data_IF_931653576480
#
_entry.id   IF_931653576480
#
_cell.length_a   1.000
_cell.length_b   1.000
_cell.length_c   1.000
_cell.angle_alpha   90.00
_cell.angle_beta   90.00
_cell.angle_gamma   90.00
#
_symmetry.space_group_name_H-M   'P 1'
#
loop_
_entity.id
_entity.type
_entity.pdbx_description
1 polymer ?
#
# COMPACT_ATOMS: atom_id res chain seq x y z
N UNK A 1 -35.68 -2.93 -76.75
CA UNK A 1 -37.48 -2.55 -76.09
C UNK A 1 -37.36 -2.85 -75.42
N UNK A 2 -37.41 -2.12 -74.09
CA UNK A 2 -37.91 -2.18 -72.75
C UNK A 2 -37.61 -4.16 -72.37
N UNK A 3 -37.47 -4.11 -71.17
CA UNK A 3 -37.68 -3.18 -69.59
C UNK A 3 -36.62 -3.11 -68.24
N UNK A 4 -36.29 -2.48 -67.88
CA UNK A 4 -35.22 -2.41 -66.35
C UNK A 4 -36.16 -3.03 -65.53
N UNK A 5 -35.33 -3.76 -64.80
CA UNK A 5 -35.43 -4.34 -63.43
C UNK A 5 -34.20 -3.44 -62.93
N UNK A 6 -34.59 -2.46 -62.11
CA UNK A 6 -33.57 -2.36 -61.02
C UNK A 6 -34.04 -2.75 -59.74
N UNK A 7 -33.46 -4.31 -58.84
CA UNK A 7 -33.15 -4.56 -57.75
C UNK A 7 -32.31 -3.80 -57.17
N UNK A 8 -33.25 -3.23 -55.88
CA UNK A 8 -32.39 -2.51 -54.53
C UNK A 8 -31.80 -3.50 -53.83
N UNK A 9 -30.50 -3.57 -53.67
CA UNK A 9 -30.11 -4.46 -52.80
C UNK A 9 -30.34 -3.70 -51.06
N UNK A 10 -30.92 -3.94 -50.21
CA UNK A 10 -31.29 -3.36 -49.25
C UNK A 10 -30.49 -4.03 -48.18
N UNK A 11 -29.08 -3.75 -47.92
CA UNK A 11 -28.51 -4.25 -46.87
C UNK A 11 -28.76 -4.09 -45.24
N UNK A 12 -29.52 -5.28 -45.18
CA UNK A 12 -30.10 -5.37 -43.50
C UNK A 12 -29.05 -5.24 -42.69
N UNK A 13 -28.34 -3.59 -42.28
CA UNK A 13 -27.44 -3.77 -40.85
C UNK A 13 -28.20 -4.44 -39.83
N UNK A 14 -28.02 -5.68 -39.61
CA UNK A 14 -28.34 -6.34 -38.19
C UNK A 14 -27.52 -5.66 -37.28
N UNK A 15 -28.20 -4.76 -36.35
CA UNK A 15 -28.30 -3.91 -35.03
C UNK A 15 -27.96 -5.37 -34.23
N UNK A 16 -26.70 -5.94 -33.74
CA UNK A 16 -26.60 -6.88 -32.80
C UNK A 16 -26.89 -5.66 -31.56
N UNK A 17 -28.00 -5.17 -31.45
CA UNK A 17 -27.91 -4.54 -30.15
C UNK A 17 -27.39 -5.81 -28.87
N UNK A 18 -26.01 -4.85 -27.91
CA UNK A 18 -25.46 -5.36 -26.79
C UNK A 18 -26.59 -5.38 -25.86
N UNK A 19 -27.54 -6.38 -25.98
CA UNK A 19 -28.14 -6.38 -24.62
C UNK A 19 -27.24 -5.94 -23.56
N UNK A 20 -26.80 -4.71 -22.55
CA UNK A 20 -26.63 -4.65 -21.59
C UNK A 20 -26.86 -5.48 -20.60
N UNK A 21 -26.58 -6.18 -20.15
CA UNK A 21 -27.45 -7.37 -18.83
C UNK A 21 -26.93 -6.42 -17.59
N UNK A 22 -28.12 -5.48 -17.63
CA UNK A 22 -28.63 -4.67 -16.48
C UNK A 22 -28.94 -5.95 -15.44
N UNK A 23 -27.71 -6.33 -15.25
CA UNK A 23 -28.02 -7.03 -13.24
C UNK A 23 -28.72 -5.87 -12.83
N UNK A 24 -30.13 -6.29 -12.43
CA UNK A 24 -30.34 -5.03 -11.81
C UNK A 24 -29.85 -4.82 -10.34
N UNK A 25 -29.25 -3.64 -10.11
CA UNK A 25 -28.77 -3.40 -8.56
C UNK A 25 -29.68 -2.84 -7.89
N UNK A 26 -30.80 -4.06 -7.64
CA UNK A 26 -31.52 -3.58 -6.56
C UNK A 26 -31.96 -4.63 -5.51
N UNK A 27 -31.53 -4.09 -4.40
CA UNK A 27 -31.97 -4.75 -3.01
C UNK A 27 -32.92 -5.60 -3.23
N UNK A 28 -33.15 -6.61 -2.74
CA UNK A 28 -34.34 -7.51 -2.34
C UNK A 28 -35.28 -7.01 -1.28
N UNK A 29 -35.95 -7.56 -1.68
CA UNK A 29 -37.55 -7.25 -1.42
C UNK A 29 -37.98 -7.72 0.32
N UNK A 30 -37.48 -9.03 0.62
CA UNK A 30 -37.43 -9.92 1.60
C UNK A 30 -36.14 -10.75 0.87
N UNK A 31 -35.74 -11.30 2.42
CA UNK A 31 -35.11 -12.74 2.28
C UNK A 31 -35.55 -13.79 1.89
N UNK A 32 -35.17 -14.59 1.44
CA UNK A 32 -34.54 -15.34 0.33
C UNK A 32 -35.32 -16.80 0.96
N UNK A 33 -36.14 -17.99 0.23
CA UNK A 33 -36.51 -19.05 1.11
C UNK A 33 -34.93 -19.74 1.10
N UNK A 34 -34.01 -19.65 0.08
CA UNK A 34 -32.56 -20.26 0.25
C UNK A 34 -31.78 -19.79 1.24
N UNK A 35 -31.63 -18.44 1.22
CA UNK A 35 -30.99 -17.69 2.75
C UNK A 35 -32.14 -18.23 4.00
N UNK A 36 -33.53 -18.30 4.25
CA UNK A 36 -34.41 -18.55 4.93
C UNK A 36 -33.61 -20.48 5.59
N UNK A 37 -33.82 -21.12 4.50
CA UNK A 37 -33.28 -22.56 4.43
C UNK A 37 -31.53 -22.46 5.36
N UNK A 38 -30.53 -21.59 4.10
CA UNK A 38 -29.32 -21.70 4.94
C UNK A 38 -29.21 -21.36 7.04
N UNK A 39 -29.96 -20.34 7.12
CA UNK A 39 -30.24 -19.93 8.43
C UNK A 39 -30.77 -21.05 9.14
N UNK A 40 -31.54 -21.39 9.32
CA UNK A 40 -32.23 -22.52 9.84
C UNK A 40 -31.15 -23.72 10.25
N UNK A 41 -30.44 -23.96 9.34
CA UNK A 41 -29.00 -25.24 9.80
C UNK A 41 -27.89 -24.34 9.93
N UNK A 42 -27.44 -23.29 10.24
CA UNK A 42 -26.26 -22.46 10.39
C UNK A 42 -26.42 -21.38 12.18
N UNK A 43 -27.87 -21.71 12.12
CA UNK A 43 -28.29 -20.87 13.37
C UNK A 43 -27.77 -21.55 14.33
N UNK A 44 -27.28 -23.12 14.34
CA UNK A 44 -27.39 -23.86 15.27
C UNK A 44 -25.61 -24.49 15.23
N UNK A 45 -25.66 -24.58 14.25
CA UNK A 45 -23.78 -25.29 13.78
C UNK A 45 -22.70 -23.45 13.70
N UNK A 46 -23.19 -22.58 13.20
CA UNK A 46 -22.48 -21.53 13.09
C UNK A 46 -22.44 -20.22 13.67
N UNK A 47 -23.27 -20.36 14.67
CA UNK A 47 -24.30 -19.09 15.72
C UNK A 47 -23.33 -17.80 15.13
N UNK A 48 -21.68 -17.82 15.89
CA UNK A 48 -21.19 -16.72 15.33
C UNK A 48 -21.48 -15.59 14.05
N UNK A 49 -21.53 -16.67 13.08
CA UNK A 49 -21.42 -16.21 11.58
C UNK A 49 -23.28 -15.51 11.41
N UNK A 50 -24.15 -16.16 11.49
CA UNK A 50 -25.41 -15.78 12.13
C UNK A 50 -25.64 -14.49 12.78
N UNK A 51 -25.01 -14.82 13.66
CA UNK A 51 -24.72 -13.47 14.72
C UNK A 51 -24.16 -12.02 14.22
N UNK A 52 -23.03 -12.29 13.80
CA UNK A 52 -22.94 -11.30 12.83
C UNK A 52 -23.20 -10.40 11.34
N UNK A 53 -23.84 -11.57 10.51
CA UNK A 53 -24.81 -11.61 9.72
C UNK A 53 -26.34 -10.87 10.15
N UNK A 54 -26.84 -11.03 11.02
CA UNK A 54 -27.70 -10.85 12.04
C UNK A 54 -27.37 -8.67 12.56
N UNK A 55 -26.21 -8.85 12.47
CA UNK A 55 -25.39 -7.52 13.00
C UNK A 55 -25.62 -6.56 11.83
N UNK A 56 -25.39 -7.15 10.10
CA UNK A 56 -25.08 -5.98 9.81
C UNK A 56 -26.14 -5.64 8.99
N UNK A 57 -25.50 -4.61 7.89
CA UNK A 57 -26.38 -3.59 7.11
C UNK A 57 -26.86 -4.64 5.97
N UNK A 58 -26.84 -5.87 5.65
CA UNK A 58 -26.89 -6.48 4.57
C UNK A 58 -28.24 -7.42 5.45
N UNK A 59 -28.07 -7.69 6.35
CA UNK A 59 -29.65 -8.27 7.33
C UNK A 59 -30.66 -7.09 7.03
N UNK A 60 -30.31 -6.23 7.38
CA UNK A 60 -31.51 -4.81 7.36
C UNK A 60 -31.79 -4.46 6.14
N UNK A 61 -30.90 -5.05 4.86
CA UNK A 61 -31.33 -5.11 3.12
C UNK A 61 -31.72 -6.16 3.16
N UNK A 62 -32.23 -7.21 3.79
CA UNK A 62 -32.73 -8.54 3.53
C UNK A 62 -31.69 -9.46 2.29
N UNK A 63 -29.94 -9.00 1.62
CA UNK A 63 -29.14 -9.77 1.72
C UNK A 63 -28.92 -10.64 2.75
N UNK A 64 -29.03 -12.18 2.39
CA UNK A 64 -28.97 -12.96 2.63
C UNK A 64 -27.44 -13.97 2.67
N UNK A 65 -27.53 -15.15 3.12
CA UNK A 65 -26.54 -16.06 2.63
C UNK A 65 -26.26 -16.57 1.15
N UNK A 66 -27.66 -16.77 0.41
CA UNK A 66 -27.75 -17.60 -0.91
C UNK A 66 -27.55 -15.87 -1.47
N UNK A 67 -27.50 -14.89 -1.29
CA UNK A 67 -27.65 -13.69 -2.05
C UNK A 67 -25.83 -13.84 -2.59
N UNK A 68 -25.40 -14.09 -1.53
CA UNK A 68 -23.77 -13.82 -1.94
C UNK A 68 -22.89 -14.88 -2.32
N UNK A 69 -23.46 -15.99 -1.61
CA UNK A 69 -22.93 -17.82 -2.02
C UNK A 69 -23.20 -18.48 -3.04
N UNK A 70 -24.42 -18.08 -3.76
CA UNK A 70 -25.20 -18.35 -4.91
C UNK A 70 -23.98 -18.96 -5.81
N UNK A 71 -23.50 -19.84 -6.31
CA UNK A 71 -22.75 -20.07 -7.30
C UNK A 71 -23.40 -20.74 -8.54
N UNK A 72 -23.11 -20.81 -9.59
CA UNK A 72 -22.81 -21.75 -11.04
C UNK A 72 -21.90 -22.55 -11.70
N UNK A 73 -23.31 -23.49 -11.99
CA UNK A 73 -22.20 -24.96 -12.40
C UNK A 73 -20.52 -24.55 -13.28
N UNK A 74 -20.82 -22.95 -13.74
CA UNK A 74 -19.05 -22.50 -13.72
C UNK A 74 -18.37 -22.03 -13.11
N UNK A 75 -18.41 -21.59 -12.29
CA UNK A 75 -17.83 -21.18 -11.23
C UNK A 75 -16.92 -22.85 -10.89
N UNK A 76 -15.35 -22.24 -10.79
CA UNK A 76 -14.64 -23.47 -10.51
C UNK A 76 -14.64 -23.71 -9.19
N UNK A 77 -15.25 -23.13 -7.81
CA UNK A 77 -14.96 -23.29 -6.76
C UNK A 77 -16.92 -23.56 -6.32
N UNK A 78 -16.98 -23.88 -6.77
CA UNK A 78 -18.68 -24.25 -6.74
C UNK A 78 -19.18 -25.36 -6.07
N UNK A 79 -19.52 -25.78 -4.42
CA UNK A 79 -19.94 -27.27 -4.12
C UNK A 79 -21.56 -27.53 -4.02
N UNK A 80 -21.65 -28.41 -4.17
CA UNK A 80 -23.14 -29.13 -3.83
C UNK A 80 -23.24 -29.03 -2.14
N UNK A 81 -24.27 -28.27 -1.56
CA UNK A 81 -24.46 -27.95 0.06
C UNK A 81 -25.88 -28.16 -0.14
N UNK A 82 -26.46 -29.04 0.28
CA UNK A 82 -27.74 -29.84 0.73
C UNK A 82 -28.59 -28.72 -0.42
N UNK A 83 -28.89 -29.20 -1.15
CA UNK A 83 -29.63 -29.03 -2.63
C UNK A 83 -29.06 -27.74 -3.17
N UNK A 84 -28.24 -27.08 -2.45
CA UNK A 84 -27.89 -25.47 -3.41
C UNK A 84 -26.67 -25.80 -3.70
N UNK A 85 -26.23 -25.46 -4.92
CA UNK A 85 -24.85 -24.51 -5.30
C UNK A 85 -24.30 -23.47 -5.13
N UNK A 86 -23.32 -23.51 -3.88
CA UNK A 86 -22.57 -22.27 -3.64
C UNK A 86 -21.04 -21.81 -3.65
N UNK A 87 -20.93 -21.20 -3.86
CA UNK A 87 -18.83 -20.82 -3.52
C UNK A 87 -18.97 -20.21 -2.37
N UNK A 88 -17.46 -21.32 -1.18
CA UNK A 88 -17.36 -20.39 -0.17
C UNK A 88 -16.55 -19.11 -0.45
N UNK A 89 -16.22 -19.05 -1.46
CA UNK A 89 -15.09 -17.50 -1.65
C UNK A 89 -16.66 -16.87 -2.52
N UNK A 90 -16.72 -15.64 -1.65
CA UNK A 90 -17.86 -14.69 -1.82
C UNK A 90 -16.33 -13.86 -2.45
N UNK A 91 -16.16 -13.40 -3.68
CA UNK A 91 -15.23 -12.34 -4.38
C UNK A 91 -15.70 -11.01 -4.67
N UNK A 92 -15.05 -9.79 -4.91
CA UNK A 92 -15.20 -8.62 -5.73
C UNK A 92 -15.94 -8.44 -6.89
N UNK A 93 -16.22 -9.64 -7.52
CA UNK A 93 -17.08 -9.76 -8.87
C UNK A 93 -18.38 -10.39 -8.50
N UNK A 94 -18.78 -10.44 -6.93
CA UNK A 94 -19.80 -11.25 -6.31
C UNK A 94 -20.59 -9.64 -6.17
N UNK A 95 -19.46 -8.75 -5.26
CA UNK A 95 -19.69 -7.30 -4.44
C UNK A 95 -19.86 -6.94 -5.47
N UNK A 96 -19.95 -6.84 -6.90
CA UNK A 96 -20.03 -5.57 -8.08
C UNK A 96 -21.62 -5.68 -8.43
N UNK A 97 -22.25 -6.92 -8.04
CA UNK A 97 -23.70 -7.13 -8.52
C UNK A 97 -24.52 -5.82 -7.90
N UNK A 98 -24.32 -5.22 -6.92
CA UNK A 98 -24.37 -4.59 -5.97
C UNK A 98 -23.92 -3.06 -5.69
N UNK A 99 -22.41 -3.15 -5.78
CA UNK A 99 -21.24 -2.18 -5.34
C UNK A 99 -20.30 -2.31 -6.50
N UNK A 100 -21.06 -1.51 -7.39
CA UNK A 100 -19.66 -1.49 -8.94
C UNK A 100 -18.92 -0.38 -8.59
N UNK A 101 -19.69 0.40 -8.16
CA UNK A 101 -18.21 1.73 -8.08
C UNK A 101 -17.20 1.43 -7.25
N UNK A 102 -17.67 0.96 -5.95
CA UNK A 102 -16.68 0.70 -5.17
C UNK A 102 -15.52 -0.40 -5.64
N UNK A 103 -15.97 -1.89 -6.27
CA UNK A 103 -15.37 -2.80 -7.02
C UNK A 103 -14.49 -1.74 -8.12
N UNK A 104 -15.14 -0.91 -9.17
CA UNK A 104 -13.98 -0.62 -9.87
C UNK A 104 -12.94 0.55 -9.33
N UNK A 105 -13.39 1.36 -8.37
CA UNK A 105 -12.30 2.19 -7.95
C UNK A 105 -11.11 1.00 -7.49
N UNK A 106 -11.51 -0.05 -6.82
CA UNK A 106 -10.78 -0.70 -6.18
C UNK A 106 -9.67 -1.54 -7.11
N UNK A 107 -10.36 -1.75 -8.10
CA UNK A 107 -9.92 -2.86 -9.45
C UNK A 107 -8.54 -2.05 -10.15
N UNK A 108 -9.01 -0.65 -10.27
CA UNK A 108 -7.87 0.56 -10.56
C UNK A 108 -6.93 0.70 -9.55
N UNK A 109 -6.96 0.31 -8.30
CA UNK A 109 -6.00 0.37 -7.29
C UNK A 109 -5.09 -0.59 -7.09
N UNK A 110 -3.63 0.21 -6.64
CA UNK A 110 -2.26 -1.04 -6.70
C UNK A 110 -2.90 -1.84 -5.33
N UNK A 111 -3.53 -1.80 -4.45
CA UNK A 111 -4.21 -3.06 -3.56
C UNK A 111 -4.98 -4.14 -3.99
N UNK A 112 -5.38 -4.20 -5.33
CA UNK A 112 -5.96 -5.15 -6.31
C UNK A 112 -4.94 -6.08 -6.75
N UNK A 113 -3.99 -5.29 -6.82
CA UNK A 113 -2.59 -5.59 -7.69
C UNK A 113 -1.56 -6.23 -6.56
N UNK A 114 -1.57 -5.76 -5.43
CA UNK A 114 -0.73 -6.52 -3.94
C UNK A 114 -0.63 -8.32 -4.49
N UNK A 115 -1.37 -8.96 -4.43
CA UNK A 115 -0.76 -10.14 -4.86
C UNK A 115 0.67 -10.40 -5.72
N UNK A 116 0.46 -9.57 -6.66
CA UNK A 116 1.12 -9.93 -7.95
C UNK A 116 2.80 -9.59 -7.14
N UNK A 117 2.30 -9.05 -6.31
CA UNK A 117 4.50 -9.15 -5.31
C UNK A 117 4.62 -10.36 -5.59
N UNK A 118 4.16 -11.02 -5.06
CA UNK A 118 4.81 -12.94 -4.64
C UNK A 118 5.51 -13.37 -6.14
N UNK A 119 4.94 -12.81 -7.42
CA UNK A 119 5.71 -13.41 -8.57
C UNK A 119 6.74 -12.46 -8.64
N UNK A 120 7.44 -11.00 -8.02
CA UNK A 120 8.28 -10.51 -8.43
C UNK A 120 9.41 -11.12 -7.71
N UNK A 121 10.69 -10.86 -8.29
CA UNK A 121 12.26 -10.80 -7.75
C UNK A 121 12.12 -10.35 -6.12
N UNK A 122 11.65 -9.44 -5.79
CA UNK A 122 11.40 -9.12 -4.33
C UNK A 122 10.70 -10.22 -3.17
N UNK A 123 10.24 -11.43 -3.82
CA UNK A 123 9.80 -12.33 -3.02
C UNK A 123 11.06 -13.24 -2.72
N UNK A 124 12.01 -13.34 -3.10
CA UNK A 124 13.32 -14.47 -3.34
C UNK A 124 13.43 -14.26 -1.37
N UNK A 125 13.33 -13.28 -0.67
CA UNK A 125 13.53 -13.01 0.73
C UNK A 125 13.18 -14.22 1.62
N UNK A 126 11.68 -13.98 1.06
CA UNK A 126 10.29 -14.90 1.73
C UNK A 126 10.49 -16.32 0.98
N UNK A 127 10.49 -16.13 0.04
CA UNK A 127 9.98 -17.93 -0.59
C UNK A 127 11.65 -18.79 -0.34
N UNK A 128 12.53 -18.22 -0.86
CA UNK A 128 13.91 -18.32 -0.59
C UNK A 128 14.54 -18.58 0.50
N UNK A 129 14.98 -17.53 1.53
CA UNK A 129 15.52 -17.54 2.56
C UNK A 129 15.06 -17.50 3.95
N UNK A 130 13.77 -17.38 3.89
CA UNK A 130 13.22 -17.73 4.92
C UNK A 130 11.87 -19.03 4.63
N UNK A 131 11.69 -19.19 3.64
CA UNK A 131 11.39 -20.68 3.57
C UNK A 131 9.54 -20.42 3.26
N UNK A 132 8.79 -21.57 2.88
CA UNK A 132 7.61 -21.42 2.10
C UNK A 132 6.51 -21.35 2.79
N UNK A 133 6.33 -21.37 4.29
CA UNK A 133 5.76 -21.44 5.51
C UNK A 133 5.51 -20.13 5.81
N UNK A 134 6.58 -19.07 5.78
CA UNK A 134 6.75 -17.64 6.58
C UNK A 134 6.19 -17.26 5.05
N UNK A 135 5.97 -17.37 4.01
CA UNK A 135 5.43 -16.85 3.10
C UNK A 135 3.90 -16.94 3.03
N UNK A 136 3.56 -18.19 3.76
CA UNK A 136 1.99 -18.39 3.74
C UNK A 136 1.25 -17.64 4.82
N UNK A 137 2.22 -17.74 6.11
CA UNK A 137 1.88 -17.08 7.31
C UNK A 137 1.74 -15.40 7.47
N UNK A 138 2.84 -14.78 6.31
CA UNK A 138 3.16 -13.29 7.26
C UNK A 138 3.08 -13.00 5.37
N UNK A 139 3.72 -13.32 4.38
CA UNK A 139 3.50 -11.92 3.09
C UNK A 139 2.15 -12.93 2.69
N UNK A 140 1.77 -13.28 2.27
CA UNK A 140 0.79 -14.04 2.16
C UNK A 140 -0.86 -13.27 2.51
N UNK A 141 -0.70 -13.17 3.44
CA UNK A 141 -1.88 -12.74 4.60
C UNK A 141 -1.97 -11.43 4.32
N UNK A 142 -0.84 -10.88 4.09
CA UNK A 142 -1.45 -8.96 3.74
C UNK A 142 -1.45 -9.10 2.33
N UNK A 143 -0.83 -9.27 1.59
CA UNK A 143 -0.77 -9.10 -0.28
C UNK A 143 -1.77 -9.90 -0.93
N UNK A 144 -2.24 -10.84 -0.59
CA UNK A 144 -2.58 -12.33 -1.01
C UNK A 144 -2.10 -13.06 -1.92
N UNK A 145 -2.59 -14.40 -1.92
CA UNK A 145 -2.51 -15.07 -3.36
C UNK A 145 -3.35 -15.44 -4.18
N UNK A 146 -2.67 -16.47 -5.25
CA UNK A 146 -4.06 -17.16 -6.10
C UNK A 146 -4.02 -18.44 -5.15
N UNK A 147 -5.70 -18.11 -5.28
CA UNK A 147 -6.25 -19.07 -4.57
C UNK A 147 -6.54 -20.18 -5.59
N UNK A 148 -6.20 -21.72 -4.83
CA UNK A 148 -6.13 -22.83 -5.87
C UNK A 148 -7.35 -23.45 -5.47
N UNK A 149 -8.27 -24.16 -6.32
CA UNK A 149 -9.27 -25.00 -5.99
C UNK A 149 -8.35 -26.55 -6.46
N UNK A 150 -8.65 -27.27 -5.79
CA UNK A 150 -8.63 -29.09 -6.04
C UNK A 150 -9.17 -29.21 -7.03
N UNK A 151 -8.90 -30.66 -7.47
CA UNK A 151 -10.09 -31.08 -8.70
C UNK A 151 -11.30 -31.51 -7.85
N UNK A 152 -11.39 -31.97 -6.29
CA UNK A 152 -12.16 -32.34 -5.87
C UNK A 152 -13.06 -31.45 -5.01
N UNK A 153 -12.69 -29.94 -6.00
CA UNK A 153 -13.17 -28.82 -5.32
C UNK A 153 -13.00 -27.77 -3.83
N UNK A 154 -12.12 -28.76 -3.40
CA UNK A 154 -11.47 -27.99 -2.48
C UNK A 154 -10.47 -27.42 -2.06
N UNK A 155 -10.51 -26.27 -1.35
CA UNK A 155 -9.22 -24.71 -1.41
C UNK A 155 -7.72 -25.60 -1.04
N UNK A 156 -6.62 -25.36 -1.14
CA UNK A 156 -5.82 -25.47 -0.92
C UNK A 156 -5.03 -25.02 0.11
N UNK A 157 -4.49 -25.53 1.22
CA UNK A 157 -4.00 -25.10 2.24
C UNK A 157 -3.01 -23.97 2.12
N UNK A 158 -2.28 -24.22 1.42
CA UNK A 158 -0.96 -23.21 0.62
C UNK A 158 -1.52 -21.68 1.16
N UNK A 159 -2.87 -21.70 0.09
CA UNK A 159 -4.06 -20.50 -0.47
C UNK A 159 -4.98 -20.04 0.21
N UNK A 160 -5.24 -20.56 1.18
CA UNK A 160 -6.74 -20.85 1.44
C UNK A 160 -6.54 -20.98 3.25
N UNK A 161 -7.13 -20.47 4.40
CA UNK A 161 -7.63 -19.50 4.33
C UNK A 161 -6.77 -18.12 3.66
N UNK A 162 -6.98 -16.74 3.37
CA UNK A 162 -6.38 -15.64 2.72
C UNK A 162 -7.54 -14.51 2.60
N UNK A 163 -6.98 -13.79 3.73
CA UNK A 163 -7.33 -12.23 3.63
C UNK A 163 -6.91 -11.18 3.15
N UNK A 164 -5.34 -11.24 2.28
CA UNK A 164 -4.51 -10.56 1.95
C UNK A 164 -5.27 -9.58 0.54
N UNK A 165 -4.97 -8.33 0.55
CA UNK A 165 -5.61 -7.14 -0.08
C UNK A 165 -5.65 -7.52 -1.25
N UNK A 166 -5.22 -7.73 -2.14
CA UNK A 166 -4.80 -8.85 -3.42
C UNK A 166 -5.06 -9.96 -4.04
N UNK A 167 -5.67 -10.63 -3.35
CA UNK A 167 -5.91 -11.93 -3.36
C UNK A 167 -6.23 -12.16 -4.91
N UNK A 168 -6.03 -13.25 -5.38
CA UNK A 168 -6.44 -13.31 -7.03
C UNK A 168 -7.57 -14.80 -6.83
N UNK A 169 -8.59 -14.35 -6.89
CA UNK A 169 -9.84 -15.29 -6.46
C UNK A 169 -9.89 -16.41 -7.83
N UNK A 170 -10.58 -17.42 -7.66
CA UNK A 170 -11.49 -18.50 -8.81
C UNK A 170 -11.67 -17.71 -9.52
N UNK A 171 -12.71 -16.82 -9.75
CA UNK A 171 -13.31 -16.07 -11.23
C UNK A 171 -12.51 -15.09 -11.81
N UNK A 172 -10.73 -15.28 -11.15
CA UNK A 172 -10.11 -14.82 -11.72
C UNK A 172 -10.41 -12.91 -11.32
N UNK A 173 -10.91 -12.43 -10.41
CA UNK A 173 -11.16 -10.81 -10.00
C UNK A 173 -9.93 -10.86 -9.17
N UNK A 174 -9.87 -10.07 -8.66
CA UNK A 174 -8.41 -9.20 -8.01
C UNK A 174 -9.18 -8.68 -6.51
N UNK A 175 -8.85 -9.01 -5.67
CA UNK A 175 -8.81 -8.44 -4.10
C UNK A 175 -9.60 -9.52 -3.22
N UNK A 176 -9.86 -8.52 -1.95
CA UNK A 176 -10.83 -9.40 -0.82
C UNK A 176 -11.09 -8.44 0.26
N UNK A 177 -12.75 -7.81 -0.32
CA UNK A 177 -13.53 -6.89 0.01
C UNK A 177 -13.73 -7.09 1.48
N UNK A 178 -13.20 -8.16 2.26
CA UNK A 178 -13.72 -8.11 3.57
C UNK A 178 -12.43 -8.10 4.36
N UNK A 179 -11.27 -7.58 3.59
CA UNK A 179 -10.00 -6.94 4.19
C UNK A 179 -10.21 -6.31 5.13
N UNK A 180 -11.25 -5.02 4.85
CA UNK A 180 -11.11 -3.77 6.06
C UNK A 180 -12.67 -3.33 6.72
N UNK A 181 -13.80 -4.27 6.39
CA UNK A 181 -14.79 -4.48 6.70
C UNK A 181 -14.89 -5.90 6.85
N UNK A 182 -14.83 -6.58 7.79
CA UNK A 182 -14.42 -7.95 8.25
C UNK A 182 -16.30 -8.60 7.65
N UNK A 183 -16.14 -9.59 7.53
CA UNK A 183 -17.66 -10.38 6.72
C UNK A 183 -17.34 -11.06 8.86
N UNK A 184 -18.75 -11.16 9.42
CA UNK A 184 -19.93 -11.32 8.16
C UNK A 184 -20.65 -9.76 8.90
N UNK A 185 -20.37 -9.30 9.66
CA UNK A 185 -21.13 -7.82 9.81
C UNK A 185 -20.66 -6.71 8.87
N UNK A 186 -19.73 -6.67 8.12
CA UNK A 186 -19.42 -5.67 6.87
C UNK A 186 -19.73 -4.65 7.30
N UNK A 187 -19.18 -3.73 8.62
CA UNK A 187 -19.35 -2.63 9.38
C UNK A 187 -18.45 -1.91 8.90
N UNK A 188 -19.05 -1.04 8.33
CA UNK A 188 -18.54 0.30 7.46
C UNK A 188 -17.26 1.12 8.75
N UNK A 189 -18.30 1.15 9.79
CA UNK A 189 -17.23 1.38 11.08
C UNK A 189 -16.34 0.83 11.49
N UNK A 190 -15.75 -0.46 10.81
CA UNK A 190 -14.52 -1.06 11.56
C UNK A 190 -13.68 -0.81 10.35
N UNK A 191 -14.11 -0.51 9.10
CA UNK A 191 -12.92 0.02 7.91
C UNK A 191 -12.88 1.07 7.71
N UNK A 192 -13.52 2.23 8.99
CA UNK A 192 -13.04 3.42 9.64
C UNK A 192 -12.05 3.73 11.06
N UNK A 193 -11.86 2.55 11.80
CA UNK A 193 -10.76 2.59 12.42
C UNK A 193 -9.48 2.19 11.73
N UNK A 194 -8.48 2.43 12.68
CA UNK A 194 -6.94 2.56 12.43
C UNK A 194 -6.37 1.54 12.88
N UNK A 195 -6.70 0.48 13.50
CA UNK A 195 -6.64 -0.80 14.23
C UNK A 195 -7.22 -1.62 12.92
N UNK A 196 -7.90 -1.68 12.02
CA UNK A 196 -8.19 -2.18 10.98
C UNK A 196 -7.24 -2.44 9.75
N UNK A 197 -6.43 -1.42 9.73
CA UNK A 197 -5.08 -1.15 8.68
C UNK A 197 -3.95 -1.37 9.25
N UNK A 198 -3.97 -1.68 10.77
CA UNK A 198 -2.66 -2.22 11.22
C UNK A 198 -2.46 -3.78 11.09
N UNK A 199 -3.26 -4.32 10.27
CA UNK A 199 -3.16 -5.61 10.19
C UNK A 199 -1.85 -5.52 9.14
N UNK A 200 -1.92 -4.56 8.42
CA UNK A 200 -0.93 -4.86 7.64
C UNK A 200 -0.24 -3.67 6.95
N UNK A 201 -0.18 -2.48 7.54
CA UNK A 201 0.29 -1.45 7.66
C UNK A 201 0.91 -1.04 8.94
N UNK A 202 1.79 -1.81 9.29
CA UNK A 202 2.89 -1.74 10.56
C UNK A 202 4.05 -2.61 10.35
N UNK A 203 5.12 -2.18 11.45
CA UNK A 203 6.07 -3.38 11.33
C UNK A 203 7.51 -2.59 11.40
N UNK A 204 8.19 -2.95 10.55
CA UNK A 204 9.85 -2.33 10.90
C UNK A 204 9.77 -1.96 8.69
N UNK A 205 9.12 -1.69 7.88
CA UNK A 205 9.35 -1.33 6.82
C UNK A 205 8.65 -0.41 6.35
N UNK A 206 6.98 -0.77 7.42
CA UNK A 206 5.98 0.50 7.24
C UNK A 206 5.13 0.41 8.19
N UNK A 207 5.48 1.18 9.19
CA UNK A 207 5.11 1.40 10.30
C UNK A 207 3.55 2.51 10.65
N UNK A 208 3.21 2.00 9.48
CA UNK A 208 2.03 3.44 9.46
C UNK A 208 1.56 3.49 10.52
N UNK A 209 0.68 2.27 11.25
CA UNK A 209 -0.08 2.25 12.40
C UNK A 209 0.61 2.70 13.57
N UNK A 210 1.98 2.51 14.01
CA UNK A 210 2.70 3.24 14.61
C UNK A 210 3.11 4.41 14.93
N UNK A 211 3.20 5.22 13.63
CA UNK A 211 3.29 6.15 13.49
C UNK A 211 2.28 7.07 13.71
N UNK A 212 0.82 6.31 13.36
CA UNK A 212 0.12 7.04 13.84
C UNK A 212 -0.61 7.18 15.17
N UNK A 213 -0.47 6.44 15.95
CA UNK A 213 -0.72 6.42 17.14
C UNK A 213 0.36 7.02 18.24
N UNK A 214 1.67 7.38 17.29
CA UNK A 214 2.46 8.45 18.29
C UNK A 214 2.30 9.95 18.09
N UNK A 215 1.65 10.18 16.57
CA UNK A 215 1.07 11.61 16.12
C UNK A 215 0.34 11.95 16.80
N UNK A 216 0.22 13.41 16.84
CA UNK A 216 -1.39 13.76 17.64
C UNK A 216 -3.06 13.73 16.82
N UNK A 217 -2.80 12.89 16.07
CA UNK A 217 -3.69 12.83 15.31
C UNK A 217 -4.45 11.46 15.81
N UNK A 218 -3.10 10.33 16.47
CA UNK A 218 -3.89 8.99 16.73
C UNK A 218 -4.62 9.61 17.78
N UNK A 219 -3.45 9.98 18.92
CA UNK A 219 -4.00 10.70 20.30
C UNK A 219 -5.26 11.55 20.55
N UNK A 220 -5.32 12.20 19.82
CA UNK A 220 -6.68 12.98 20.10
C UNK A 220 -7.83 12.09 19.25
N UNK A 221 -8.06 10.88 17.99
CA UNK A 221 -8.39 10.05 17.40
C UNK A 221 -9.10 8.78 19.25
N UNK A 222 -8.01 8.39 19.55
CA UNK A 222 -8.33 7.57 20.81
C UNK A 222 -8.78 8.51 22.18
N UNK A 223 -8.36 9.44 21.72
CA UNK A 223 -8.99 10.53 23.00
C UNK A 223 -10.82 10.39 23.28
N UNK A 224 -11.18 10.53 21.91
CA UNK A 224 -12.10 11.21 21.42
C UNK A 224 -13.11 10.26 20.48
N UNK A 225 -13.06 9.19 20.39
CA UNK A 225 -13.32 8.06 19.89
C UNK A 225 -15.32 7.85 20.10
N UNK A 226 -15.57 8.11 21.31
CA UNK A 226 -17.28 8.16 21.08
C UNK A 226 -17.90 9.22 20.54
N UNK A 227 -17.19 10.23 20.14
CA UNK A 227 -17.33 11.68 19.26
C UNK A 227 -17.11 11.07 18.15
N UNK A 228 -16.78 10.37 17.30
CA UNK A 228 -15.81 9.91 16.00
C UNK A 228 -17.37 9.77 15.21
N UNK A 229 -18.04 9.38 15.60
CA UNK A 229 -19.59 8.93 15.00
C UNK A 229 -19.22 8.28 13.80
N UNK A 230 -18.04 7.04 14.09
CA UNK A 230 -18.00 5.90 13.59
C UNK A 230 -19.45 5.12 12.29
N UNK A 231 -20.59 5.22 13.07
CA UNK A 231 -21.81 4.50 12.34
C UNK A 231 -22.28 5.24 11.59
N UNK A 232 -21.94 6.80 11.32
CA UNK A 232 -22.83 7.30 10.50
C UNK A 232 -22.38 7.09 9.07
N UNK A 233 -23.56 7.03 8.37
CA UNK A 233 -24.12 7.44 6.51
C UNK A 233 -22.59 7.76 5.94
N UNK A 234 -22.75 8.91 6.19
CA UNK A 234 -21.84 10.30 5.52
C UNK A 234 -20.47 10.09 5.90
N UNK A 235 -20.38 10.27 7.61
CA UNK A 235 -19.27 10.36 8.18
C UNK A 235 -18.07 11.03 7.32
N UNK A 236 -18.57 12.46 7.15
CA UNK A 236 -17.38 13.35 6.53
C UNK A 236 -17.23 14.68 7.73
N UNK A 237 -15.60 14.47 7.37
CA UNK A 237 -14.67 15.09 8.16
C UNK A 237 -15.38 16.71 8.27
N UNK A 238 -14.99 17.32 9.33
CA UNK A 238 -15.74 18.64 9.44
C UNK A 238 -17.03 18.76 9.44
N UNK A 239 -17.59 17.50 9.27
CA UNK A 239 -19.69 17.77 9.43
C UNK A 239 -20.04 16.55 10.54
N UNK A 240 -19.65 15.26 10.22
CA UNK A 240 -20.00 14.29 10.96
C UNK A 240 -19.32 14.23 12.10
N UNK A 241 -17.97 14.72 12.07
CA UNK A 241 -17.29 14.30 13.04
C UNK A 241 -15.41 15.44 12.88
N UNK A 242 -15.35 15.96 13.98
CA UNK A 242 -14.18 17.08 13.78
C UNK A 242 -12.59 16.60 14.98
N UNK A 243 -12.96 15.91 15.23
CA UNK A 243 -11.90 15.26 16.64
C UNK A 243 -10.46 15.10 16.30
N UNK A 244 -10.49 14.23 14.91
CA UNK A 244 -9.16 13.71 14.72
C UNK A 244 -9.58 13.12 12.87
N UNK A 245 -8.61 12.66 12.63
CA UNK A 245 -8.83 12.07 11.39
C UNK A 245 -8.14 10.73 11.50
N UNK A 246 -8.96 10.01 11.05
CA UNK A 246 -7.99 8.54 11.18
C UNK A 246 -6.94 8.29 9.47
N UNK A 247 -6.90 7.35 9.21
CA UNK A 247 -5.79 6.38 8.08
C UNK A 247 -7.57 6.70 6.93
N UNK A 248 -8.69 6.49 7.40
CA UNK A 248 -9.40 6.08 6.27
C UNK A 248 -9.99 7.53 5.99
N UNK A 249 -9.97 8.60 6.87
CA UNK A 249 -10.24 10.09 7.11
C UNK A 249 -9.19 10.52 5.79
N UNK A 250 -8.22 10.23 5.78
CA UNK A 250 -7.04 10.67 4.87
C UNK A 250 -7.49 10.02 3.64
N UNK A 251 -7.33 8.47 3.42
CA UNK A 251 -6.70 8.34 2.34
C UNK A 251 -8.41 7.38 1.80
N UNK A 252 -9.36 7.37 1.98
CA UNK A 252 -10.86 6.86 1.53
C UNK A 252 -11.83 8.19 1.81
N UNK A 253 -12.20 8.42 2.96
CA UNK A 253 -13.22 9.30 3.15
C UNK A 253 -13.39 10.43 2.49
N UNK A 254 -14.89 10.58 1.91
CA UNK A 254 -15.59 11.92 1.69
C UNK A 254 -15.04 12.95 2.50
N UNK A 255 -14.57 13.90 1.92
CA UNK A 255 -15.09 15.73 2.50
C UNK A 255 -16.24 15.97 2.42
N UNK A 256 -16.32 17.36 2.66
CA UNK A 256 -17.08 18.63 2.01
C UNK A 256 -17.10 18.69 0.18
N UNK A 257 -15.76 18.53 -0.55
CA UNK A 257 -15.48 18.42 -1.87
C UNK A 257 -14.86 17.17 -2.31
N UNK A 258 -14.67 16.43 -2.10
CA UNK A 258 -13.99 15.12 -2.20
C UNK A 258 -14.85 14.25 -2.32
N UNK A 259 -15.34 13.37 -2.86
CA UNK A 259 -16.35 11.88 -3.02
C UNK A 259 -15.59 10.53 -1.91
N UNK A 260 -16.23 9.97 -1.62
CA UNK A 260 -15.46 8.64 -1.07
C UNK A 260 -14.90 7.85 -2.02
N UNK A 261 -13.61 6.88 -1.73
CA UNK A 261 -13.21 6.08 -2.89
C UNK A 261 -12.42 5.17 -2.37
N UNK A 262 -12.40 3.81 -2.77
CA UNK A 262 -11.92 2.84 -2.94
C UNK A 262 -10.24 2.68 -3.55
N UNK A 263 -9.89 3.86 -3.99
CA UNK A 263 -8.56 3.73 -4.50
C UNK A 263 -7.77 4.75 -3.57
N UNK A 264 -7.21 3.56 -2.82
CA UNK A 264 -6.42 4.68 -1.92
C UNK A 264 -5.28 5.38 -1.92
N UNK A 265 -4.72 4.88 -3.67
CA UNK A 265 -3.75 5.66 -4.51
C UNK A 265 -3.91 7.23 -4.51
N UNK A 266 -5.30 7.46 -4.82
CA UNK A 266 -5.90 8.58 -5.49
C UNK A 266 -5.02 10.07 -4.40
N UNK A 267 -4.89 9.69 -3.80
CA UNK A 267 -4.57 11.19 -2.60
C UNK A 267 -2.75 11.24 -2.29
N UNK A 268 -1.98 10.06 -2.84
CA UNK A 268 -0.69 9.88 -2.81
C UNK A 268 -0.06 10.78 -3.49
N UNK A 269 0.86 11.64 -3.21
CA UNK A 269 2.21 12.16 -4.09
C UNK A 269 3.57 11.62 -4.28
N UNK A 270 3.76 11.27 -3.35
CA UNK A 270 5.15 10.23 -3.23
C UNK A 270 4.98 8.62 -3.13
N UNK A 271 5.88 8.16 -3.78
CA UNK A 271 6.00 6.58 -3.67
C UNK A 271 7.06 6.77 -2.61
N UNK A 272 6.73 6.01 -1.50
CA UNK A 272 7.48 6.18 -0.15
C UNK A 272 8.51 4.83 -0.46
N UNK A 273 7.95 3.82 -1.26
CA UNK A 273 8.48 2.40 -1.56
C UNK A 273 10.44 2.04 -1.74
N UNK A 274 10.20 2.63 -2.79
CA UNK A 274 11.77 2.57 -3.49
C UNK A 274 12.48 2.76 -2.44
N UNK A 275 13.68 2.10 -2.87
CA UNK A 275 15.20 2.87 -2.40
C UNK A 275 15.33 4.67 -2.38
N UNK A 276 14.99 5.42 -3.64
CA UNK A 276 14.77 6.56 -3.81
C UNK A 276 13.40 6.67 -4.18
N UNK A 277 13.15 7.83 -3.24
CA UNK A 277 11.16 8.27 -3.67
C UNK A 277 11.21 9.16 -4.84
N UNK A 278 10.07 8.79 -5.35
CA UNK A 278 9.78 9.26 -6.61
C UNK A 278 8.24 10.39 -6.29
N UNK A 279 7.60 11.08 -7.82
CA UNK A 279 6.06 11.14 -7.59
C UNK A 279 5.50 10.38 -7.94
N UNK A 280 4.71 9.94 -7.57
CA UNK A 280 3.43 8.81 -7.56
C UNK A 280 2.96 8.35 -9.71
N UNK A 281 3.09 9.52 -10.25
CA UNK A 281 3.35 9.43 -11.86
C UNK A 281 4.01 9.05 -12.46
N UNK A 282 5.24 9.06 -11.78
CA UNK A 282 6.38 9.65 -12.99
C UNK A 282 6.78 8.32 -13.21
N UNK A 283 6.56 6.88 -12.99
CA UNK A 283 6.78 5.36 -13.58
C UNK A 283 5.60 5.38 -14.90
N UNK A 284 4.02 5.84 -14.52
CA UNK A 284 3.18 6.07 -15.47
C UNK A 284 3.73 7.02 -16.73
N UNK A 285 4.15 8.13 -16.32
CA UNK A 285 4.79 9.54 -17.83
C UNK A 285 5.69 8.88 -18.16
N UNK A 286 6.58 7.86 -17.64
CA UNK A 286 7.78 7.52 -18.46
C UNK A 286 7.04 6.63 -19.43
N UNK A 287 6.01 5.46 -19.50
CA UNK A 287 5.39 4.89 -20.29
C UNK A 287 4.22 5.22 -20.96
N UNK A 288 4.31 6.89 -21.36
CA UNK A 288 3.34 7.33 -21.76
C UNK A 288 1.63 7.31 -21.61
N UNK A 289 1.64 6.77 -20.12
CA UNK A 289 0.05 6.60 -19.26
C UNK A 289 -0.41 7.82 -18.98
N UNK A 290 -1.74 8.45 -19.70
CA UNK A 290 -2.44 9.46 -18.51
C UNK A 290 -3.08 8.75 -17.34
N UNK A 291 -2.31 9.27 -16.56
CA UNK A 291 -2.73 9.34 -14.67
C UNK A 291 -2.90 10.70 -14.60
N UNK A 292 -4.00 10.41 -13.55
CA UNK A 292 -4.06 11.62 -12.36
C UNK A 292 -2.53 12.15 -11.97
N UNK A 293 -2.35 13.43 -12.10
CA UNK A 293 -1.09 13.20 -11.75
C UNK A 293 -0.72 13.99 -10.27
N UNK A 294 0.50 14.14 -9.90
CA UNK A 294 0.83 13.86 -8.02
C UNK A 294 0.44 15.12 -7.74
N UNK A 295 0.10 16.46 -8.35
CA UNK A 295 -0.17 17.82 -7.75
C UNK A 295 -1.13 17.84 -7.65
N UNK A 296 -2.44 17.04 -8.41
CA UNK A 296 -3.71 17.16 -8.31
C UNK A 296 -3.82 15.94 -7.11
N UNK A 297 -3.69 14.82 -7.02
CA UNK A 297 -3.45 13.77 -6.13
C UNK A 297 -3.05 14.88 -4.41
N UNK A 298 -1.87 15.49 -4.70
CA UNK A 298 -1.54 16.70 -3.77
C UNK A 298 -2.68 17.61 -2.97
N UNK A 299 -3.26 17.91 -4.28
CA UNK A 299 -4.53 18.88 -3.85
C UNK A 299 -5.62 18.80 -2.99
N UNK A 300 -6.07 17.08 -3.63
CA UNK A 300 -6.80 16.46 -2.60
C UNK A 300 -6.75 16.29 -1.41
N UNK A 301 -5.11 15.90 -0.96
CA UNK A 301 -4.90 15.64 0.24
C UNK A 301 -4.79 16.79 1.12
N UNK A 302 -4.79 17.76 0.34
CA UNK A 302 -4.49 19.36 1.30
C UNK A 302 -6.56 19.86 1.37
N UNK A 303 -7.21 19.31 0.34
CA UNK A 303 -8.13 19.34 0.43
C UNK A 303 -8.87 18.78 1.92
N UNK A 304 -8.49 17.29 2.44
CA UNK A 304 -8.80 16.74 3.36
C UNK A 304 -8.40 17.63 4.40
N UNK A 305 -6.75 17.88 4.46
CA UNK A 305 -6.10 18.45 5.86
C UNK A 305 -7.28 20.22 5.77
N UNK A 306 -7.72 20.84 5.08
CA UNK A 306 -8.25 21.67 4.68
C UNK A 306 -9.48 21.93 5.94
N UNK A 307 -9.66 20.90 5.61
CA UNK A 307 -11.37 20.63 6.75
C UNK A 307 -11.16 20.82 8.44
N UNK A 308 -9.96 21.00 8.80
CA UNK A 308 -9.40 21.52 10.10
C UNK A 308 -8.04 22.72 10.22
N UNK A 309 -7.32 22.34 9.03
CA UNK A 309 -5.85 22.90 9.28
C UNK A 309 -5.97 24.65 8.32
N UNK A 310 -5.66 25.87 8.64
CA UNK A 310 -5.01 26.67 7.94
C UNK A 310 -4.29 26.28 6.26
N UNK A 311 -4.04 27.33 5.51
CA UNK A 311 -3.73 26.92 4.64
C UNK A 311 -2.31 27.06 4.76
N UNK A 312 -1.95 27.94 5.28
CA UNK A 312 -0.17 28.49 5.71
C UNK A 312 0.43 26.85 6.66
N UNK A 313 -1.00 26.26 7.67
CA UNK A 313 -0.22 24.97 8.05
C UNK A 313 0.32 24.10 7.39
N UNK A 314 -0.70 23.82 6.43
CA UNK A 314 -0.04 22.89 5.33
C UNK A 314 0.45 22.67 4.48
N UNK A 315 0.61 23.81 4.11
CA UNK A 315 1.86 24.70 3.29
C UNK A 315 3.70 24.36 3.99
N UNK A 316 3.36 24.60 5.53
CA UNK A 316 4.59 24.28 5.86
C UNK A 316 4.72 23.12 6.05
N UNK A 317 3.58 21.96 6.10
CA UNK A 317 3.98 20.92 6.55
C UNK A 317 4.36 20.25 5.39
N UNK A 318 3.79 20.51 4.03
CA UNK A 318 4.82 19.63 2.86
C UNK A 318 5.89 20.11 2.17
N UNK A 319 6.01 21.78 3.31
CA UNK A 319 7.55 22.03 2.83
C UNK A 319 8.73 21.40 3.46
N UNK A 320 8.01 20.66 4.79
CA UNK A 320 8.92 20.03 5.55
C UNK A 320 9.13 18.54 5.44
N UNK A 321 7.91 17.90 4.68
CA UNK A 321 7.49 16.90 4.19
C UNK A 321 8.42 16.48 2.79
N UNK A 322 8.68 17.40 2.11
CA UNK A 322 9.38 17.36 0.80
C UNK A 322 10.86 17.31 1.14
N UNK A 323 10.84 18.44 2.33
CA UNK A 323 12.17 18.55 2.42
C UNK A 323 13.07 17.37 3.24
N UNK A 324 12.12 16.94 3.87
CA UNK A 324 12.79 15.08 4.47
C UNK A 324 12.49 14.03 3.27
N UNK A 325 12.13 14.17 1.71
CA UNK A 325 12.26 13.11 1.21
C UNK A 325 13.56 13.55 0.40
N UNK A 326 13.78 14.81 -0.04
CA UNK A 326 14.62 15.22 -0.82
C UNK A 326 16.47 14.70 0.12
N UNK A 327 15.93 15.12 1.61
CA UNK A 327 17.35 14.80 2.40
C UNK A 327 17.25 13.67 2.03
N UNK A 328 16.53 12.83 2.57
CA UNK A 328 16.61 11.39 2.50
C UNK A 328 17.15 11.33 1.01
N UNK A 329 16.66 11.29 0.09
CA UNK A 329 16.87 10.79 -1.63
C UNK A 329 18.61 11.32 -2.12
N UNK A 330 18.36 12.56 -1.54
CA UNK A 330 19.72 13.18 -2.58
C UNK A 330 21.25 12.51 -1.50
N UNK A 331 21.18 13.04 -0.05
CA UNK A 331 22.17 12.56 0.74
C UNK A 331 22.14 10.39 1.08
N UNK A 332 21.55 10.11 0.93
CA UNK A 332 21.56 8.69 1.65
C UNK A 332 21.11 7.86 0.62
N UNK A 333 19.72 7.96 -0.03
CA UNK A 333 19.04 7.03 -0.66
C UNK A 333 20.05 6.86 -2.45
N UNK A 334 20.06 7.86 -3.39
CA UNK A 334 21.01 8.39 -4.47
C UNK A 334 22.16 7.39 -4.04
N UNK A 335 23.00 7.91 -2.94
CA UNK A 335 24.61 7.56 -3.09
C UNK A 335 24.57 6.21 -2.42
N UNK A 336 23.74 5.36 -1.88
CA UNK A 336 23.65 4.22 -1.50
C UNK A 336 23.35 3.20 -2.65
N UNK A 337 22.89 3.88 -3.35
CA UNK A 337 21.88 3.32 -4.55
C UNK A 337 23.38 2.62 -5.91
N UNK A 338 23.64 4.11 -6.18
CA UNK A 338 24.66 3.79 -7.33
C UNK A 338 25.61 3.27 -6.88
N UNK A 339 26.14 3.38 -5.78
CA UNK A 339 27.52 2.69 -4.87
C UNK A 339 26.97 1.19 -4.98
N UNK A 340 26.13 0.76 -4.36
CA UNK A 340 25.72 -0.81 -4.51
C UNK A 340 25.22 -1.44 -5.65
N UNK A 341 24.63 -0.82 -6.76
CA UNK A 341 24.54 -1.28 -8.15
C UNK A 341 25.87 -1.36 -8.71
N UNK A 342 26.74 -0.24 -8.36
CA UNK A 342 27.75 -0.37 -8.85
C UNK A 342 28.89 -1.53 -8.81
N UNK A 343 29.28 -2.01 -7.14
CA UNK A 343 29.91 -3.07 -6.44
C UNK A 343 28.82 -4.55 -7.00
N UNK A 344 27.40 -4.50 -7.92
CA UNK A 344 27.16 -6.09 -7.81
C UNK A 344 27.22 -5.91 -9.15
N UNK A 345 27.23 -4.96 -10.18
CA UNK A 345 27.26 -4.85 -11.66
C UNK A 345 28.91 -4.90 -12.06
N UNK A 346 29.45 -4.65 -11.27
CA UNK A 346 30.87 -5.23 -11.68
C UNK A 346 31.45 -6.51 -11.13
N UNK A 347 30.61 -7.41 -10.24
CA UNK A 347 30.86 -8.63 -9.77
C UNK A 347 32.02 -8.47 -8.70
N UNK A 348 31.74 -7.52 -7.72
CA UNK A 348 32.76 -7.18 -6.51
C UNK A 348 32.58 -8.19 -5.43
N UNK A 349 30.58 -8.35 -5.52
CA UNK A 349 30.33 -9.08 -4.86
C UNK A 349 29.36 -10.46 -6.13
N UNK A 350 29.05 -11.42 -5.82
CA UNK A 350 28.09 -12.24 -6.25
C UNK A 350 26.55 -11.13 -6.73
N UNK A 351 26.21 -11.61 -7.93
CA UNK A 351 25.71 -10.53 -9.24
C UNK A 351 23.87 -11.88 -9.39
N UNK A 352 24.37 -13.17 -9.12
CA UNK A 352 23.71 -14.00 -9.38
C UNK A 352 22.49 -14.55 -8.25
N UNK A 353 22.94 -14.30 -7.47
CA UNK A 353 22.47 -14.91 -5.80
C UNK A 353 22.22 -13.65 -5.21
N UNK A 354 21.18 -13.84 -4.83
CA UNK A 354 21.13 -12.57 -4.25
C UNK A 354 20.38 -12.98 -2.38
N UNK A 355 21.04 -11.83 -1.64
CA UNK A 355 21.09 -12.02 -0.19
C UNK A 355 22.15 -12.95 0.46
N UNK A 356 22.94 -13.20 -0.28
CA UNK A 356 24.11 -13.88 0.03
C UNK A 356 25.46 -13.45 0.23
N UNK A 357 25.34 -12.03 0.00
CA UNK A 357 26.63 -10.90 1.16
C UNK A 357 25.99 -9.98 1.60
N UNK A 358 27.29 -10.01 2.94
CA UNK A 358 26.66 -9.08 4.06
C UNK A 358 26.11 -7.40 3.45
N UNK A 359 26.84 -7.13 2.23
CA UNK A 359 26.58 -5.73 2.10
C UNK A 359 25.09 -5.74 1.59
N UNK A 360 24.22 -6.98 0.68
CA UNK A 360 23.13 -6.57 0.16
C UNK A 360 22.06 -6.45 1.66
N UNK A 361 22.38 -6.71 2.72
CA UNK A 361 21.67 -6.44 4.23
C UNK A 361 21.38 -5.67 4.68
N UNK A 362 22.75 -4.90 4.73
CA UNK A 362 23.00 -3.35 5.28
C UNK A 362 22.52 -2.66 4.17
N UNK A 363 22.45 -2.73 2.93
CA UNK A 363 22.03 -1.86 2.06
C UNK A 363 20.75 -2.04 1.95
N UNK A 364 19.84 -3.12 2.44
CA UNK A 364 18.76 -3.21 2.65
C UNK A 364 17.76 -2.46 3.32
N UNK A 365 18.59 -3.33 4.90
CA UNK A 365 18.30 -2.44 6.15
C UNK A 365 17.81 -0.67 5.92
N UNK A 366 19.14 0.04 5.06
CA UNK A 366 19.19 1.25 5.32
C UNK A 366 18.16 1.95 4.25
N UNK A 367 17.65 0.96 3.11
CA UNK A 367 16.69 1.87 2.64
C UNK A 367 15.42 1.06 2.48
N UNK A 368 14.84 0.11 2.90
CA UNK A 368 13.55 -0.63 2.84
C UNK A 368 13.17 -0.59 4.58
N UNK A 369 14.36 -0.50 5.39
CA UNK A 369 13.42 -0.45 7.01
C UNK A 369 13.68 1.60 7.26
N UNK A 370 15.16 1.57 7.77
CA UNK A 370 15.25 3.10 8.52
C UNK A 370 15.13 4.05 7.36
N UNK A 371 15.01 4.04 6.28
CA UNK A 371 14.59 5.06 4.58
C UNK A 371 13.33 4.85 4.73
N UNK A 372 12.53 3.87 4.79
CA UNK A 372 10.83 4.24 4.99
C UNK A 372 10.20 4.47 6.00
N UNK A 373 11.15 4.19 7.15
CA UNK A 373 10.64 4.74 8.33
C UNK A 373 10.76 6.45 8.35
N UNK A 374 11.97 6.95 7.85
CA UNK A 374 12.18 8.38 8.09
C UNK A 374 11.08 8.91 7.51
N UNK A 375 10.30 8.81 5.44
CA UNK A 375 9.82 9.36 5.18
C UNK A 375 8.73 9.42 5.44
N UNK A 376 8.29 8.02 5.90
CA UNK A 376 6.60 7.45 6.36
C UNK A 376 6.53 8.45 7.74
N UNK A 377 6.83 8.51 8.83
CA UNK A 377 7.11 9.25 9.74
C UNK A 377 7.05 11.06 9.50
N UNK A 378 8.10 11.10 8.80
CA UNK A 378 7.76 12.68 8.36
C UNK A 378 6.36 12.89 7.35
N UNK A 379 5.63 11.64 6.83
CA UNK A 379 4.36 12.15 6.08
C UNK A 379 2.92 11.84 6.91
N UNK A 380 3.08 11.42 8.13
CA UNK A 380 2.03 11.66 9.04
C UNK A 380 2.11 11.76 10.36
N UNK A 381 3.70 12.95 10.99
CA UNK A 381 3.67 13.56 11.90
C UNK A 381 3.90 12.28 13.27
N UNK A 382 4.62 11.63 13.08
CA UNK A 382 6.10 10.81 13.57
C UNK A 382 7.32 11.46 13.88
N UNK A 383 7.39 12.12 14.84
CA UNK A 383 8.74 12.73 15.25
C UNK A 383 9.88 11.81 15.33
N UNK A 384 9.47 10.62 16.14
CA UNK A 384 10.47 9.45 17.12
C UNK A 384 10.56 8.82 15.48
N UNK A 385 9.60 8.29 14.42
CA UNK A 385 9.96 7.44 13.41
C UNK A 385 10.56 8.90 12.40
N UNK A 386 10.77 9.34 12.51
CA UNK A 386 11.27 10.64 11.25
C UNK A 386 12.49 10.53 12.43
N UNK A 387 13.08 10.69 13.33
CA UNK A 387 14.55 10.52 13.67
C UNK A 387 14.88 9.47 14.31
N UNK A 388 14.81 8.93 15.47
CA UNK A 388 15.14 7.70 16.13
C UNK A 388 15.05 6.31 15.60
N UNK A 389 14.24 6.29 15.30
CA UNK A 389 13.81 5.06 14.13
C UNK A 389 14.11 5.15 12.88
N UNK A 390 14.65 6.55 12.22
CA UNK A 390 14.71 7.39 10.88
C UNK A 390 16.26 7.47 10.64
N UNK A 391 16.14 9.08 10.73
CA UNK A 391 17.09 9.42 10.39
C UNK A 391 18.04 9.32 10.80
N UNK A 392 18.49 9.25 12.51
CA UNK A 392 19.30 8.47 13.08
C UNK A 392 20.03 7.06 12.54
N UNK A 393 19.05 6.18 12.29
CA UNK A 393 19.70 4.51 11.79
C UNK A 393 20.10 4.73 10.16
N UNK A 394 19.62 5.56 9.74
CA UNK A 394 20.02 5.60 8.28
C UNK A 394 21.29 6.43 8.39
N UNK A 395 21.63 7.28 9.21
CA UNK A 395 23.28 7.81 9.19
C UNK A 395 24.25 7.06 9.93
N UNK A 396 23.79 6.28 10.95
CA UNK A 396 24.76 5.19 11.81
C UNK A 396 24.58 4.01 10.39
N UNK A 397 23.99 3.98 10.23
CA UNK A 397 23.96 2.76 8.99
C UNK A 397 25.00 3.09 7.88
N UNK A 398 24.51 4.07 7.30
CA UNK A 398 25.26 4.69 6.32
C UNK A 398 26.84 4.75 6.31
N UNK A 399 27.18 5.60 7.41
CA UNK A 399 28.43 5.95 7.31
C UNK A 399 29.53 4.60 8.73
N UNK A 400 28.73 3.97 9.34
CA UNK A 400 29.64 2.93 10.02
C UNK A 400 29.42 1.35 9.57
N UNK A 401 28.52 1.25 8.87
CA UNK A 401 28.32 -0.16 8.37
C UNK A 401 28.21 0.14 6.69
N UNK A 402 27.34 0.70 5.97
CA UNK A 402 28.04 0.36 4.88
C UNK A 402 28.58 0.89 3.71
N UNK A 403 29.09 2.30 4.25
CA UNK A 403 30.70 2.55 3.34
C UNK A 403 31.54 1.57 3.92
N UNK A 404 32.27 1.87 4.90
CA UNK A 404 33.14 0.37 5.73
C UNK A 404 33.31 -0.82 4.91
N UNK A 405 32.14 -1.31 5.02
CA UNK A 405 31.68 -2.71 4.19
C UNK A 405 32.03 -2.38 2.34
N UNK A 406 31.69 -1.21 1.67
CA UNK A 406 32.07 -0.88 0.46
C UNK A 406 33.61 -0.91 0.04
N UNK A 407 34.23 -0.31 1.33
CA UNK A 407 35.47 0.06 1.27
C UNK A 407 36.27 -1.16 1.47
N UNK A 408 36.15 -2.03 2.42
CA UNK A 408 36.43 -3.42 2.80
C UNK A 408 36.56 -4.55 0.95
N UNK A 409 35.72 -4.55 0.69
CA UNK A 409 35.15 -5.28 -0.72
C UNK A 409 36.39 -4.58 -1.70
N UNK A 410 36.37 -2.87 -2.09
CA UNK A 410 37.34 -2.41 -2.73
C UNK A 410 39.00 -2.72 -2.38
N UNK A 411 39.38 -2.73 -1.08
CA UNK A 411 40.57 -3.27 -0.39
C UNK A 411 41.32 -4.36 -1.20
N UNK A 412 39.98 -5.20 -0.85
CA UNK A 412 40.09 -6.23 -1.76
C UNK A 412 40.23 -6.85 -2.83
N UNK A 413 39.39 -5.79 -3.61
CA UNK A 413 39.83 -6.39 -4.93
C UNK A 413 41.00 -5.77 -5.45
N UNK A 414 40.93 -4.33 -4.71
CA UNK A 414 42.32 -4.01 -5.87
C UNK A 414 43.56 -4.87 -5.56
N UNK A 415 43.77 -5.63 -4.26
CA UNK A 415 44.25 -6.71 -3.88
C UNK A 415 44.41 -8.16 -4.72
N UNK A 416 43.68 -8.45 -5.02
CA UNK A 416 42.96 -9.37 -6.13
C UNK A 416 44.05 -8.51 -7.59
N UNK A 417 44.14 -7.71 -8.03
CA UNK A 417 44.38 -7.18 -9.35
C UNK A 417 43.14 -7.74 -10.41
N UNK A 418 43.63 -7.19 -11.78
CA UNK A 418 42.84 -7.27 -13.09
C UNK A 418 41.56 -6.69 -12.59
N UNK A 419 41.07 -7.62 -13.76
CA UNK A 419 39.87 -6.47 -13.99
C UNK A 419 39.08 -5.66 -12.46
N UNK A 420 39.04 -6.36 -11.47
CA UNK A 420 38.50 -6.29 -10.11
C UNK A 420 38.81 -4.75 -9.62
N UNK A 421 40.34 -4.69 -9.68
CA UNK A 421 41.23 -3.44 -9.28
C UNK A 421 40.56 -2.34 -10.27
N UNK A 422 40.08 -2.58 -11.60
CA UNK A 422 39.44 -1.02 -12.07
C UNK A 422 37.90 -1.23 -11.57
N UNK A 423 37.37 -1.72 -11.80
CA UNK A 423 36.15 -1.94 -11.35
C UNK A 423 35.73 -1.13 -9.82
N UNK A 424 37.02 -1.39 -9.17
CA UNK A 424 37.36 -0.81 -8.00
C UNK A 424 37.72 0.29 -7.38
N UNK A 425 38.64 0.85 -8.65
CA UNK A 425 38.38 2.43 -8.41
C UNK A 425 37.29 3.31 -9.22
N UNK A 426 36.31 2.40 -9.94
CA UNK A 426 35.11 3.41 -9.81
C UNK A 426 34.31 3.49 -8.65
N UNK A 427 34.04 2.29 -7.82
CA UNK A 427 33.36 2.29 -6.74
C UNK A 427 33.98 3.18 -5.75
N UNK A 428 35.05 3.47 -5.35
CA UNK A 428 36.13 4.31 -4.83
C UNK A 428 35.68 6.21 -5.08
N UNK A 429 35.51 6.19 -6.71
CA UNK A 429 35.17 7.41 -7.38
C UNK A 429 34.15 8.32 -6.72
N UNK A 430 33.09 6.82 -6.60
CA UNK A 430 32.04 6.82 -6.48
C UNK A 430 31.53 7.34 -4.69
N UNK A 431 32.23 7.29 -3.81
CA UNK A 431 32.47 6.98 -2.29
C UNK A 431 32.98 8.53 -2.59
N UNK A 432 34.05 8.44 -2.67
CA UNK A 432 34.58 10.15 -2.89
C UNK A 432 33.77 10.90 -3.29
N UNK A 433 33.47 11.03 -4.52
CA UNK A 433 31.75 11.68 -5.08
C UNK A 433 30.85 12.30 -3.69
N UNK A 434 30.43 11.11 -3.22
CA UNK A 434 29.46 11.27 -2.04
C UNK A 434 30.32 12.17 -1.00
N UNK A 435 31.24 11.86 -0.70
CA UNK A 435 32.10 12.16 0.90
C UNK A 435 32.71 14.13 0.17
N UNK A 436 32.27 14.38 -1.46
CA UNK A 436 32.64 15.74 -1.60
C UNK A 436 31.45 16.84 -2.06
N UNK A 437 29.80 16.20 -1.23
CA UNK A 437 29.03 16.98 -1.11
C UNK A 437 28.80 17.37 -0.09
N UNK A 438 28.55 18.41 0.26
CA UNK A 438 28.66 19.29 1.22
C UNK A 438 27.71 18.74 2.43
N UNK A 439 26.55 18.06 2.64
CA UNK A 439 26.00 17.31 3.34
C UNK A 439 26.68 16.13 4.08
N UNK A 440 27.97 15.74 3.65
CA UNK A 440 28.86 14.85 4.05
C UNK A 440 30.24 15.36 4.87
N UNK A 441 30.43 16.20 4.48
CA UNK A 441 31.81 16.93 4.56
C UNK A 441 31.93 17.06 6.21
N UNK A 442 31.34 16.89 7.13
CA UNK A 442 31.32 16.93 8.37
C UNK A 442 31.90 15.08 8.73
N UNK A 443 31.66 14.48 8.05
CA UNK A 443 31.76 12.96 8.55
C UNK A 443 34.07 13.13 8.39
N UNK A 444 34.23 13.58 7.34
CA UNK A 444 35.51 13.69 6.67
C UNK A 444 36.40 14.48 7.28
N UNK A 445 36.10 15.50 8.14
CA UNK A 445 36.47 16.63 8.38
C UNK A 445 36.86 17.68 7.82
N UNK A 446 36.23 17.73 6.61
CA UNK A 446 36.14 18.86 5.68
C UNK A 446 35.25 20.10 5.33
N UNK A 447 34.28 19.92 6.30
CA UNK A 447 33.00 20.83 6.56
C UNK A 447 33.38 21.90 6.51
N UNK A 448 33.00 22.92 5.44
CA UNK A 448 33.67 24.47 5.55
C UNK A 448 33.59 24.88 6.49
N UNK A 449 34.55 25.84 7.22
CA UNK A 449 34.71 26.73 8.37
C UNK A 449 33.52 27.62 8.77
N UNK A 450 32.92 28.38 7.69
CA UNK A 450 32.05 29.41 7.98
C UNK A 450 30.48 27.97 8.36
N UNK A 451 30.67 27.38 7.80
CA UNK A 451 29.19 26.18 8.47
C UNK A 451 29.59 25.83 10.12
N UNK A 452 30.43 25.43 10.27
CA UNK A 452 30.89 25.41 11.70
C UNK A 452 30.90 26.39 12.53
N UNK A 453 31.52 28.08 12.45
CA UNK A 453 31.31 28.97 12.32
C UNK A 453 29.75 29.51 13.05
N UNK A 454 28.62 29.04 11.79
CA UNK A 454 27.69 29.43 11.97
C UNK A 454 26.73 28.78 13.25
N UNK A 455 27.05 27.52 12.85
CA UNK A 455 26.44 26.39 13.85
C UNK A 455 26.53 26.50 15.40
N UNK A 456 27.93 27.16 15.55
CA UNK A 456 28.30 27.53 16.95
C UNK A 456 27.71 28.91 17.64
N UNK A 457 27.66 29.92 16.55
CA UNK A 457 27.15 31.15 16.24
C UNK A 457 25.84 30.86 17.03
N UNK A 458 25.23 29.85 16.43
CA UNK A 458 23.38 29.54 16.17
C UNK A 458 23.52 28.90 17.59
N UNK A 459 23.83 28.20 18.18
CA UNK A 459 24.34 27.59 19.57
C UNK A 459 24.04 28.25 21.04
N UNK A 460 25.36 29.57 20.55
CA UNK A 460 25.91 30.49 21.55
C UNK A 460 24.67 31.38 21.72
N UNK A 461 23.57 31.45 20.51
CA UNK A 461 22.80 32.56 20.61
C UNK A 461 21.81 32.18 21.14
N UNK A 462 21.63 30.51 20.77
CA UNK A 462 20.16 30.27 21.66
C UNK A 462 20.31 29.98 22.79
N UNK A 463 21.85 29.77 23.52
CA UNK A 463 21.42 29.37 24.90
C UNK A 463 21.92 31.00 25.38
N UNK A 464 22.52 31.44 25.37
CA UNK A 464 22.36 33.45 25.65
C UNK A 464 20.39 33.48 25.66
N UNK A 465 19.92 33.15 24.82
CA UNK A 465 18.17 33.61 24.94
C UNK A 465 17.46 32.86 25.90
N UNK A 466 18.12 31.68 26.42
CA UNK A 466 17.37 30.86 27.03
C UNK A 466 18.17 30.50 28.46
N UNK A 467 19.65 31.48 28.50
CA UNK A 467 20.66 31.20 30.17
C UNK A 467 19.40 31.96 30.61
N UNK A 468 18.64 30.85 31.83
CA UNK A 468 17.76 31.88 33.26
C UNK A 468 19.09 31.90 34.27
#
# INVERSE_FOLDING_TARGET
MKKSNLALLITAMSLFGLTAVNASRTIPASMSPESAACVSCHESDMPGLVKEWRHSRHYAADVGCFECHAASEDDIDAVEHDDYLIATIVSPRDCSKCHLNEYDEFQDSHHADAGKILGSLDNVLGEVVEGPMAVINGCKQCHGSIVKVNDDGSLDPDTWPNTGMGRINPDGSKGSCAACHSRHSFDAALARQPENCGKCHLGPDHPQKEIYEESKHGIAYYANVDRMALKSASWIVGIDYSAAPTCATCHMSATKELSITHDIGDRISWTLRPPVSQKIDASALAKGQEVKSWRDRRSDMKNVCSNCHTSSYIDNFYTQYDGAINLYNDKFGIPATSIYKKVRSSGLITNDIAFDDELEWTYFYLWHHEGRRARMGAAMFGPDYTQWHGFYEIAERFYMEFIPQVQEIVEHAKAEGGDKAGAAEEVEALIAETFEMDEHKWFTGNEPEEVKKARKKAAEEFKKRYSR
#
